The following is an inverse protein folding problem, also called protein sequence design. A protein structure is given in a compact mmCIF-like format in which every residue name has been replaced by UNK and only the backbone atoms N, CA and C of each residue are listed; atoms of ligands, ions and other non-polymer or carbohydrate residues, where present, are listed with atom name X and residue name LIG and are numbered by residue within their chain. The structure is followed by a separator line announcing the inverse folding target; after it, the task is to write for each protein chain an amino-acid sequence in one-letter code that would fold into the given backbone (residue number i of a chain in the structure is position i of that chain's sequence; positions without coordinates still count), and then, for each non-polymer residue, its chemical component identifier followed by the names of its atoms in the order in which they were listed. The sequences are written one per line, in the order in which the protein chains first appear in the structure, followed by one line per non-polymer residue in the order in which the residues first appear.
data_IF_247549456467
#
_entry.id   IF_247549456467
#
_cell.length_a   1.000
_cell.length_b   1.000
_cell.length_c   1.000
_cell.angle_alpha   90.00
_cell.angle_beta   90.00
_cell.angle_gamma   90.00
#
_symmetry.space_group_name_H-M   'P 1'
#
loop_
_entity.id
_entity.type
_entity.pdbx_description
1 polymer ?
#
# COMPACT_ATOMS: atom_id res chain seq x y z
N UNK A 1 -3.76 4.17 -5.56
CA UNK A 1 -3.59 4.67 -6.64
C UNK A 1 -1.86 5.09 -6.47
N UNK A 2 -1.91 6.10 -5.52
CA UNK A 2 -1.02 6.42 -5.71
C UNK A 2 0.00 6.05 -4.69
N UNK A 3 1.42 6.18 -4.40
CA UNK A 3 2.27 5.81 -3.54
C UNK A 3 2.07 6.27 -2.28
N UNK A 4 1.39 6.92 -2.01
CA UNK A 4 1.36 8.22 -0.95
C UNK A 4 1.43 7.56 0.67
N UNK A 5 1.29 6.08 0.56
CA UNK A 5 1.58 5.26 1.89
C UNK A 5 2.76 5.19 2.36
N UNK A 6 3.87 4.98 1.49
CA UNK A 6 4.98 4.90 1.47
C UNK A 6 5.72 3.52 2.33
N UNK A 7 4.82 3.03 2.48
CA UNK A 7 4.56 1.60 2.58
C UNK A 7 5.07 0.58 1.34
N UNK A 8 5.34 -0.29 1.60
CA UNK A 8 5.75 -1.55 0.47
C UNK A 8 4.60 -3.01 1.00
N UNK A 9 4.01 -3.67 0.19
CA UNK A 9 2.99 -4.93 0.75
C UNK A 9 4.07 -6.18 0.39
N UNK A 10 5.11 -6.64 0.18
CA UNK A 10 5.49 -7.69 -0.32
C UNK A 10 5.10 -9.27 0.30
N UNK A 11 4.15 -8.95 1.34
CA UNK A 11 2.91 -9.96 1.71
C UNK A 11 1.87 -9.42 1.20
N UNK A 12 1.30 -8.96 0.85
CA UNK A 12 -0.37 -9.08 0.59
C UNK A 12 -0.49 -7.49 1.15
N UNK A 13 -0.74 -7.30 2.35
CA UNK A 13 -1.27 -6.50 3.21
C UNK A 13 -0.07 -4.94 3.49
N UNK A 14 -1.04 -4.34 3.71
CA UNK A 14 -0.76 -2.61 4.39
C UNK A 14 -0.88 -2.35 5.29
N UNK A 15 -0.43 -2.11 6.30
CA UNK A 15 -0.60 -1.39 7.73
C UNK A 15 -1.20 -0.26 7.70
N UNK A 16 -0.78 0.74 6.72
CA UNK A 16 -1.62 1.84 6.47
C UNK A 16 -2.83 2.03 6.71
N UNK A 17 -3.83 2.44 7.38
CA UNK A 17 -5.06 2.71 7.16
C UNK A 17 -5.44 3.81 6.03
N UNK A 18 -6.46 3.17 5.17
CA UNK A 18 -6.82 3.48 3.62
C UNK A 18 -5.84 2.89 2.80
N UNK A 19 -4.99 2.47 2.73
CA UNK A 19 -3.38 2.31 1.75
C UNK A 19 -4.16 0.83 1.17
N UNK A 20 -4.48 0.74 0.39
CA UNK A 20 -4.66 -0.78 -0.46
C UNK A 20 -3.55 -1.03 -1.01
N UNK A 21 -3.08 -2.81 -0.95
CA UNK A 21 -2.44 -3.01 -1.12
C UNK A 21 -2.28 -3.18 -3.18
N UNK A 22 -1.25 -2.47 -4.04
CA UNK A 22 -1.01 -2.38 -4.90
C UNK A 22 0.58 -3.59 -4.93
N UNK A 23 0.58 -4.62 -4.95
CA UNK A 23 1.56 -5.33 -5.19
C UNK A 23 3.12 -4.95 -6.13
N UNK A 24 3.81 -4.70 -5.45
CA UNK A 24 4.99 -4.64 -4.47
C UNK A 24 4.26 -3.77 -3.52
N UNK A 25 3.80 -2.41 -3.61
CA UNK A 25 4.13 -1.07 -2.79
C UNK A 25 2.01 -0.75 -2.49
N UNK A 26 2.41 -0.23 -1.40
CA UNK A 26 0.96 0.34 -0.50
C UNK A 26 0.70 1.26 -1.09
N UNK A 27 -0.82 1.34 -1.84
CA UNK A 27 -1.10 2.70 -2.39
C UNK A 27 -2.34 3.14 -1.79
N UNK A 28 -2.82 4.37 -1.87
CA UNK A 28 -4.24 4.53 -1.51
C UNK A 28 -5.12 5.45 -2.80
N UNK A 29 -6.04 5.10 -2.87
CA UNK A 29 -7.12 6.41 -4.02
C UNK A 29 -5.84 6.78 -5.11
#
# INVERSE_FOLDING_TARGET
GLPVCGETCFGGTCNTPGCSCTDPICTRD
#
